data_IF_403329307554
#
_entry.id   IF_403329307554
#
_cell.length_a   1.000
_cell.length_b   1.000
_cell.length_c   1.000
_cell.angle_alpha   90.00
_cell.angle_beta   90.00
_cell.angle_gamma   90.00
#
_symmetry.space_group_name_H-M   'P 1'
#
loop_
_entity.id
_entity.type
_entity.pdbx_description
1 polymer ?
#
# COMPACT_ATOMS: atom_id res chain seq x y z
N UNK A 1 6.74 -29.33 5.44
CA UNK A 1 7.59 -28.27 6.18
C UNK A 1 7.28 -26.75 5.25
N UNK A 2 8.58 -26.91 3.95
CA UNK A 2 8.22 -25.42 3.81
C UNK A 2 7.31 -24.95 3.06
N UNK A 3 6.41 -25.68 2.48
CA UNK A 3 5.47 -25.35 2.25
C UNK A 3 3.61 -25.11 3.39
N UNK A 4 4.17 -25.78 4.40
CA UNK A 4 3.14 -25.24 5.72
C UNK A 4 3.71 -24.28 6.32
N UNK A 5 5.18 -24.07 5.83
CA UNK A 5 5.61 -21.96 6.79
C UNK A 5 4.91 -21.09 5.44
N UNK A 6 5.22 -21.90 4.65
CA UNK A 6 4.70 -20.65 3.32
C UNK A 6 3.24 -20.55 3.66
N UNK A 7 2.40 -21.95 3.63
CA UNK A 7 1.04 -21.50 3.72
C UNK A 7 0.50 -20.69 5.33
N UNK A 8 1.40 -20.65 6.55
CA UNK A 8 1.02 -20.02 7.82
C UNK A 8 1.39 -19.02 7.27
N UNK A 9 2.74 -18.13 6.67
CA UNK A 9 2.93 -16.81 6.22
C UNK A 9 2.14 -16.10 5.46
N UNK A 10 1.22 -16.57 4.90
CA UNK A 10 0.86 -16.22 3.52
C UNK A 10 -0.96 -16.18 4.19
N UNK A 11 -1.32 -17.25 5.57
CA UNK A 11 -2.54 -16.72 6.17
C UNK A 11 -3.91 -17.52 5.25
N UNK A 12 -3.42 -18.64 4.94
CA UNK A 12 -4.22 -19.85 4.51
C UNK A 12 -4.69 -19.68 2.63
N UNK A 13 -3.46 -18.10 2.26
CA UNK A 13 -4.18 -17.81 1.19
C UNK A 13 -3.15 -18.63 0.41
N UNK A 14 -3.25 -19.12 -0.70
CA UNK A 14 -2.65 -19.50 -1.94
C UNK A 14 -1.60 -18.39 -2.32
N UNK A 15 -0.20 -19.19 -2.67
CA UNK A 15 1.02 -18.33 -3.53
C UNK A 15 0.44 -17.23 -4.22
N UNK A 16 -0.54 -17.80 -5.53
CA UNK A 16 -0.56 -17.41 -6.64
C UNK A 16 -1.39 -16.04 -6.17
N UNK A 17 -3.02 -16.47 -5.65
CA UNK A 17 -3.89 -15.46 -5.10
C UNK A 17 -3.08 -14.35 -4.79
N UNK A 18 -2.09 -14.28 -3.68
CA UNK A 18 -1.33 -13.89 -3.09
C UNK A 18 -0.62 -12.50 -3.48
N UNK A 19 0.11 -13.30 -4.56
CA UNK A 19 1.10 -12.46 -5.38
C UNK A 19 0.36 -11.47 -6.01
N UNK A 20 -1.11 -11.96 -6.86
CA UNK A 20 -1.73 -11.06 -7.47
C UNK A 20 -2.43 -10.02 -6.88
N UNK A 21 -2.84 -10.40 -5.30
CA UNK A 21 -3.50 -9.13 -4.57
C UNK A 21 -2.47 -8.46 -4.48
N UNK A 22 -1.04 -8.54 -3.72
CA UNK A 22 -0.50 -7.45 -3.83
C UNK A 22 -0.21 -6.72 -5.06
N UNK A 23 -0.07 -7.24 -6.28
CA UNK A 23 0.08 -6.65 -7.34
C UNK A 23 -1.23 -5.61 -7.21
N UNK A 24 -2.41 -5.78 -7.14
CA UNK A 24 -3.24 -4.87 -7.10
C UNK A 24 -2.97 -3.67 -6.14
N UNK A 25 -2.92 -4.18 -5.06
CA UNK A 25 -2.75 -3.19 -3.98
C UNK A 25 -1.58 -2.32 -4.16
N UNK A 26 -0.74 -2.74 -4.85
CA UNK A 26 0.42 -1.80 -5.68
C UNK A 26 -0.21 -0.54 -6.73
N UNK A 27 -0.84 -1.34 -7.54
CA UNK A 27 -1.44 -0.39 -8.18
C UNK A 27 -2.72 0.47 -7.86
N UNK A 28 -3.28 0.23 -6.60
CA UNK A 28 -3.84 1.04 -6.12
C UNK A 28 -3.28 1.94 -5.43
N UNK A 29 -1.91 1.74 -4.29
CA UNK A 29 -1.47 2.30 -3.99
C UNK A 29 -0.26 3.15 -4.68
N UNK A 30 -0.07 3.39 -5.75
CA UNK A 30 0.55 4.12 -6.95
C UNK A 30 -0.27 5.22 -7.50
N UNK A 31 -1.75 4.34 -7.84
CA UNK A 31 -2.64 5.78 -8.36
C UNK A 31 -2.86 6.57 -6.90
N UNK A 32 -2.69 6.43 -6.18
CA UNK A 32 -3.20 7.05 -4.78
C UNK A 32 -1.91 7.98 -4.96
N UNK A 33 -1.09 7.80 -4.73
CA UNK A 33 0.42 8.45 -5.29
C UNK A 33 0.25 10.16 -6.24
N UNK A 34 -0.14 9.22 -6.74
CA UNK A 34 -0.18 9.81 -8.62
C UNK A 34 -0.99 10.87 -8.34
N UNK A 35 -2.31 10.83 -7.70
CA UNK A 35 -3.42 11.45 -7.25
C UNK A 35 -3.15 12.45 -6.84
N UNK A 36 -2.31 12.37 -5.60
CA UNK A 36 -1.58 13.21 -4.43
C UNK A 36 -0.62 14.20 -5.29
N UNK A 37 0.45 13.59 -6.23
CA UNK A 37 1.40 14.47 -6.38
C UNK A 37 0.77 15.46 -7.44
N UNK A 38 -0.80 15.10 -8.35
CA UNK A 38 -1.10 16.26 -9.13
C UNK A 38 -1.75 17.64 -8.21
N UNK A 39 -1.82 17.17 -7.05
CA UNK A 39 -2.58 17.97 -6.33
C UNK A 39 -1.68 19.25 -5.30
N UNK A 40 -0.36 19.28 -5.96
CA UNK A 40 1.10 19.42 -5.40
C UNK A 40 0.88 21.16 -6.08
N UNK A 41 1.17 21.98 -5.36
CA UNK A 41 1.49 23.69 -5.31
C UNK A 41 2.73 23.80 -6.45
N UNK A 42 2.18 24.17 -7.63
CA UNK A 42 3.14 24.40 -8.80
C UNK A 42 4.06 26.09 -8.25
N UNK A 43 3.30 27.14 -7.62
CA UNK A 43 3.71 28.00 -7.01
C UNK A 43 4.98 28.06 -6.17
N UNK A 44 5.15 27.21 -5.27
CA UNK A 44 6.35 26.65 -4.21
C UNK A 44 7.90 26.53 -4.59
N UNK A 45 8.37 27.11 -4.05
CA UNK A 45 10.07 27.23 -4.33
C UNK A 45 10.76 25.93 -4.06
N UNK A 46 10.12 25.29 -2.97
CA UNK A 46 10.47 24.13 -2.97
C UNK A 46 10.51 22.53 -3.77
N UNK A 47 9.74 23.05 -5.02
CA UNK A 47 9.06 22.26 -5.66
C UNK A 47 9.28 22.24 -7.24
N UNK A 48 10.16 21.56 -7.52
CA UNK A 48 10.29 21.40 -9.18
C UNK A 48 9.14 21.96 -10.21
N UNK A 49 9.70 22.74 -11.17
CA UNK A 49 8.64 23.74 -11.99
C UNK A 49 7.70 22.56 -12.65
N UNK A 50 8.96 21.52 -13.09
CA UNK A 50 7.87 20.38 -13.78
C UNK A 50 7.92 19.28 -13.40
N UNK A 51 6.88 18.12 -13.53
CA UNK A 51 7.14 16.80 -12.63
C UNK A 51 8.02 15.78 -12.70
N UNK A 52 9.06 15.17 -11.78
CA UNK A 52 9.93 14.48 -12.09
C UNK A 52 9.28 13.18 -11.56
N UNK A 53 9.97 12.17 -12.11
CA UNK A 53 9.26 10.62 -11.24
C UNK A 53 10.27 10.71 -10.61
N UNK A 54 11.74 10.74 -10.34
CA UNK A 54 12.79 10.82 -9.88
C UNK A 54 12.40 11.81 -8.36
N UNK A 55 11.64 12.76 -8.16
CA UNK A 55 11.44 13.55 -7.14
C UNK A 55 10.58 12.96 -6.58
N UNK A 56 9.57 12.49 -7.55
CA UNK A 56 8.16 11.86 -6.71
C UNK A 56 8.69 10.53 -5.83
N UNK A 57 9.63 9.25 -6.03
CA UNK A 57 9.97 8.96 -5.52
C UNK A 57 11.21 9.43 -4.36
N UNK A 58 11.89 10.13 -4.46
CA UNK A 58 12.56 10.49 -3.42
C UNK A 58 12.23 11.33 -1.96
N UNK A 59 10.60 12.04 -2.34
CA UNK A 59 10.02 13.03 -1.95
C UNK A 59 9.57 11.57 -1.18
N UNK A 60 8.27 10.66 -1.32
CA UNK A 60 7.82 9.54 -0.90
C UNK A 60 7.98 8.42 -0.86
N UNK A 61 9.53 8.10 -0.89
CA UNK A 61 10.22 6.88 -0.85
C UNK A 61 9.94 6.33 0.87
N UNK A 62 9.89 6.86 2.01
CA UNK A 62 9.61 6.91 3.44
C UNK A 62 7.76 6.02 3.04
N UNK A 63 7.32 6.74 2.82
CA UNK A 63 5.67 6.76 2.38
C UNK A 63 5.47 5.24 2.05
N UNK A 64 6.24 5.15 0.33
CA UNK A 64 5.95 3.89 -0.47
C UNK A 64 6.74 2.72 0.62
N UNK A 65 8.08 2.72 1.49
CA UNK A 65 8.02 1.22 2.37
C UNK A 65 6.89 1.43 3.15
N UNK A 66 6.55 2.31 3.73
CA UNK A 66 5.50 1.96 4.94
C UNK A 66 3.82 1.52 4.18
N UNK A 67 3.52 1.99 2.83
CA UNK A 67 2.59 1.61 2.17
C UNK A 67 2.77 -0.19 2.05
N UNK A 68 3.79 -0.28 1.21
CA UNK A 68 4.51 -1.74 1.18
C UNK A 68 4.56 -2.38 2.41
N UNK A 69 4.56 -1.93 3.26
CA UNK A 69 4.23 -3.23 4.65
C UNK A 69 2.86 -3.04 4.95
N UNK A 70 2.68 -1.98 5.01
CA UNK A 70 0.91 -2.03 5.15
C UNK A 70 0.26 -2.83 4.40
N UNK A 71 0.24 -2.97 3.20
CA UNK A 71 -0.23 -3.78 1.77
C UNK A 71 -0.04 -5.37 2.25
N UNK A 72 1.09 -5.60 2.52
CA UNK A 72 1.57 -6.95 3.21
C UNK A 72 0.36 -7.35 4.53
N UNK A 73 0.92 -6.14 5.31
CA UNK A 73 0.49 -6.81 6.56
C UNK A 73 -1.27 -7.08 6.28
N UNK A 74 -1.80 -5.66 6.00
CA UNK A 74 -3.67 -5.85 5.48
C UNK A 74 -3.69 -7.31 4.27
N UNK A 75 -3.08 -7.78 3.37
CA UNK A 75 -3.74 -8.56 2.78
C UNK A 75 -3.50 -10.39 3.63
N UNK A 76 -1.98 -9.96 4.34
CA UNK A 76 -1.92 -11.16 5.63
C UNK A 76 -3.19 -11.54 6.12
N UNK A 77 -3.71 -10.48 6.62
CA UNK A 77 -5.15 -10.54 7.78
C UNK A 77 -6.16 -10.15 7.29
N UNK A 78 -6.07 -10.26 6.09
CA UNK A 78 -7.51 -9.84 5.42
C UNK A 78 -8.42 -10.70 5.68
N UNK A 79 -8.02 -12.15 5.38
CA UNK A 79 -8.91 -13.27 5.89
C UNK A 79 -10.00 -13.36 7.21
N UNK A 80 -8.58 -13.06 8.19
CA UNK A 80 -9.37 -13.08 9.60
C UNK A 80 -9.86 -11.92 9.88
N UNK A 81 -9.54 -10.59 9.37
CA UNK A 81 -10.39 -9.39 9.65
C UNK A 81 -11.61 -9.42 9.05
N UNK A 82 -11.63 -9.99 7.49
CA UNK A 82 -13.27 -9.66 6.60
C UNK A 82 -13.64 -10.88 6.79
N UNK A 83 -13.54 -12.37 7.47
CA UNK A 83 -14.45 -13.02 7.29
C UNK A 83 -14.64 -14.13 6.12
N UNK A 84 -13.91 -13.61 5.15
CA UNK A 84 -13.72 -13.59 3.41
C UNK A 84 -12.93 -14.05 2.77
N UNK A 85 -13.28 -14.34 1.65
CA UNK A 85 -12.16 -14.44 0.77
C UNK A 85 -11.61 -13.01 -0.33
N UNK A 86 -10.20 -12.68 -0.19
CA UNK A 86 -9.49 -11.61 -0.75
C UNK A 86 -9.86 -11.90 -2.07
N UNK A 87 -10.91 -10.77 -2.33
CA UNK A 87 -10.87 -10.35 -3.76
C UNK A 87 -10.02 -9.48 -4.37
N UNK A 88 -9.56 -9.40 -6.00
CA UNK A 88 -8.48 -8.36 -6.46
C UNK A 88 -9.25 -7.13 -6.10
N UNK A 89 -10.68 -6.79 -6.10
CA UNK A 89 -11.28 -5.27 -5.74
C UNK A 89 -10.76 -4.88 -4.54
N UNK A 90 -10.83 -6.00 -3.89
CA UNK A 90 -10.75 -5.58 -1.96
C UNK A 90 -9.09 -5.34 -2.14
N UNK A 91 -8.52 -6.01 -2.31
CA UNK A 91 -7.00 -5.54 -2.57
C UNK A 91 -6.42 -4.45 -3.16
N UNK A 92 -6.93 -3.86 -4.57
CA UNK A 92 -6.80 -2.43 -4.85
C UNK A 92 -7.22 -1.43 -4.06
N UNK A 93 -8.74 -1.69 -3.10
CA UNK A 93 -8.95 -0.76 -2.40
C UNK A 93 -8.12 -0.89 -0.75
N UNK A 94 -7.25 -1.86 -0.69
CA UNK A 94 -6.49 -1.63 0.75
C UNK A 94 -5.50 -1.09 0.24
N UNK A 95 -4.58 -0.89 -1.18
CA UNK A 95 -3.88 -0.22 -2.01
C UNK A 95 -4.03 1.49 -1.88
N UNK A 96 -5.67 1.34 -2.28
CA UNK A 96 -5.81 3.14 -2.34
C UNK A 96 -6.17 3.86 -1.11
N UNK A 97 -6.26 2.74 0.10
CA UNK A 97 -6.30 3.22 1.56
C UNK A 97 -5.15 2.95 2.36
N UNK A 98 -4.10 2.55 2.29
CA UNK A 98 -2.99 2.26 3.06
C UNK A 98 -2.52 3.28 3.22
N UNK A 99 -2.34 4.33 2.57
CA UNK A 99 -2.07 5.66 3.16
C UNK A 99 -2.46 6.54 3.83
N UNK A 100 -3.68 6.15 4.00
CA UNK A 100 -4.88 6.63 5.42
C UNK A 100 -4.79 6.26 6.32
N UNK A 101 -4.45 4.64 6.69
CA UNK A 101 -3.98 4.09 7.43
C UNK A 101 -3.06 4.21 8.29
N UNK A 102 -1.76 4.74 7.14
CA UNK A 102 -0.72 4.91 7.95
C UNK A 102 -0.98 6.73 9.22
N UNK A 103 -1.35 7.05 8.18
CA UNK A 103 -1.49 8.31 8.84
C UNK A 103 -2.45 8.32 10.13
N UNK A 104 -3.61 7.61 10.01
CA UNK A 104 -4.12 6.83 11.57
C UNK A 104 -3.22 6.45 12.24
N UNK A 105 -2.21 5.39 12.09
CA UNK A 105 -1.57 5.07 13.17
C UNK A 105 -0.29 6.16 13.63
N UNK A 106 -0.01 6.34 13.00
CA UNK A 106 1.04 8.13 13.53
C UNK A 106 -0.19 8.95 14.26
N UNK A 107 -1.25 9.32 13.69
CA UNK A 107 -1.82 9.93 15.03
C UNK A 107 -2.08 9.50 16.25
N UNK A 108 -2.58 8.15 16.48
CA UNK A 108 -2.60 7.56 17.28
C UNK A 108 -1.33 7.53 18.48
N UNK A 109 0.19 7.59 17.65
CA UNK A 109 1.20 7.52 18.47
C UNK A 109 1.51 8.34 18.66
N UNK A 110 1.32 9.47 18.51
CA UNK A 110 1.59 11.09 18.82
C UNK A 110 0.46 11.65 19.86
N UNK A 111 -0.18 10.64 20.18
CA UNK A 111 -1.49 11.02 21.51
C UNK A 111 -0.98 10.26 22.73
#
# INVERSE_FOLDING_TARGET
MKQEILNELLGGIAVIPFVVAVFYAFVGATLNLLLRANKRDVHSTESPKQFSYRYLIRDNWKRMLTSCLLIFVCIRFSQEVLGQQLTMYFSFVIGLSVDRLSGMIKKLDNK
#
